data_IF_237674101130
#
_entry.id   IF_237674101130
#
_cell.length_a   1.000
_cell.length_b   1.000
_cell.length_c   1.000
_cell.angle_alpha   90.00
_cell.angle_beta   90.00
_cell.angle_gamma   90.00
#
_symmetry.space_group_name_H-M   'P 1'
#
loop_
_entity.id
_entity.type
_entity.pdbx_description
1 polymer ?
#
# COMPACT_ATOMS: atom_id res chain seq x y z
N UNK A 1 -7.76 6.67 2.50
CA UNK A 1 -9.21 6.74 3.39
C UNK A 1 -10.01 5.85 2.52
N UNK A 2 -10.25 4.82 1.21
CA UNK A 2 -10.39 4.23 0.67
C UNK A 2 -10.48 2.51 1.66
N UNK A 3 -9.57 2.24 1.89
CA UNK A 3 -9.67 1.19 3.25
C UNK A 3 -10.28 1.34 4.48
N UNK A 4 -10.24 2.37 4.99
CA UNK A 4 -11.13 3.01 6.17
C UNK A 4 -12.43 3.01 5.93
N UNK A 5 -12.89 3.04 4.77
CA UNK A 5 -14.23 2.97 4.40
C UNK A 5 -14.89 1.73 4.53
N UNK A 6 -14.09 0.60 4.03
CA UNK A 6 -14.22 -1.14 4.49
C UNK A 6 -14.40 -1.41 6.55
N UNK A 7 -13.77 -0.44 6.74
CA UNK A 7 -13.33 -0.33 8.25
C UNK A 7 -14.74 0.39 8.82
N UNK A 8 -14.86 1.16 8.59
CA UNK A 8 -16.56 1.81 8.62
C UNK A 8 -17.53 0.74 8.36
N UNK A 9 -17.65 -0.01 7.11
CA UNK A 9 -19.05 -0.56 7.17
C UNK A 9 -18.60 -1.94 7.86
N UNK A 10 -17.59 -2.32 7.91
CA UNK A 10 -17.37 -3.39 9.02
C UNK A 10 -17.74 -3.39 10.54
N UNK A 11 -17.56 -2.14 11.09
CA UNK A 11 -18.17 -1.85 12.34
C UNK A 11 -19.74 -1.37 12.39
N UNK A 12 -20.05 -0.83 10.95
CA UNK A 12 -21.65 -0.84 11.34
C UNK A 12 -22.77 -2.31 10.93
N UNK A 13 -21.93 -3.20 10.44
CA UNK A 13 -22.77 -4.48 10.22
C UNK A 13 -22.31 -5.01 11.83
N UNK A 14 -21.19 -4.61 12.35
CA UNK A 14 -21.13 -5.04 13.93
C UNK A 14 -21.52 -6.94 14.07
N UNK A 15 -20.70 -7.70 13.11
CA UNK A 15 -20.62 -9.01 13.14
C UNK A 15 -19.27 -9.76 13.76
N UNK A 16 -18.91 -10.86 14.37
CA UNK A 16 -17.51 -10.98 14.96
C UNK A 16 -16.47 -11.14 13.58
N UNK A 17 -16.93 -11.39 12.70
CA UNK A 17 -15.91 -11.80 11.42
C UNK A 17 -15.76 -10.23 10.73
N UNK A 18 -16.85 -9.72 10.43
CA UNK A 18 -16.58 -7.82 10.10
C UNK A 18 -15.63 -7.14 11.30
N UNK A 19 -15.98 -7.37 12.42
CA UNK A 19 -15.08 -6.38 13.09
C UNK A 19 -13.38 -7.35 13.73
N UNK A 20 -13.60 -8.01 13.47
CA UNK A 20 -12.20 -8.84 13.86
C UNK A 20 -11.24 -8.48 12.30
N UNK A 21 -12.17 -8.89 11.35
CA UNK A 21 -11.34 -8.19 9.81
C UNK A 21 -11.28 -6.71 9.45
N UNK A 22 -11.69 -5.78 10.25
CA UNK A 22 -11.72 -4.35 10.26
C UNK A 22 -10.82 -3.90 11.55
N UNK A 23 -9.90 -4.87 12.14
CA UNK A 23 -9.20 -4.76 13.23
C UNK A 23 -7.70 -4.99 12.88
N UNK A 24 -7.40 -6.38 11.86
CA UNK A 24 -6.50 -6.70 10.91
C UNK A 24 -6.42 -5.46 10.03
N UNK A 25 -7.27 -5.59 9.11
CA UNK A 25 -7.12 -4.42 7.98
C UNK A 25 -6.68 -3.25 8.56
N UNK A 26 -7.07 -2.25 9.81
CA UNK A 26 -6.44 -1.07 10.39
C UNK A 26 -5.04 -1.07 10.65
N UNK A 27 -4.88 -2.22 11.66
CA UNK A 27 -2.92 -2.45 11.58
C UNK A 27 -2.15 -2.74 10.34
N UNK A 28 -2.50 -3.58 9.67
CA UNK A 28 -1.92 -3.57 8.16
C UNK A 28 -2.11 -2.17 7.47
N UNK A 29 -3.03 -2.01 7.02
CA UNK A 29 -3.20 -0.42 6.67
C UNK A 29 -2.55 0.60 7.52
N UNK A 30 -2.27 0.39 8.69
CA UNK A 30 -1.35 1.33 9.37
C UNK A 30 0.18 1.23 8.89
N UNK A 31 0.46 -0.10 8.75
CA UNK A 31 1.69 -0.19 8.63
C UNK A 31 2.07 0.03 6.96
N UNK A 32 0.96 -0.66 5.75
CA UNK A 32 1.68 -0.50 4.46
C UNK A 32 1.48 1.46 4.33
N UNK A 33 0.38 2.07 5.04
CA UNK A 33 0.22 3.32 4.56
C UNK A 33 1.70 4.46 5.33
N UNK A 34 1.96 3.73 6.57
CA UNK A 34 3.25 4.71 6.82
C UNK A 34 4.18 4.16 5.84
N UNK A 35 4.49 3.14 5.45
CA UNK A 35 5.65 3.12 4.82
C UNK A 35 5.15 3.26 3.37
N UNK A 36 4.30 3.46 2.84
CA UNK A 36 4.47 4.62 1.65
C UNK A 36 4.44 6.00 1.86
N UNK A 37 3.90 6.39 2.44
CA UNK A 37 4.33 7.53 3.13
C UNK A 37 5.99 8.24 3.54
N UNK A 38 6.66 6.94 3.83
CA UNK A 38 8.20 6.78 4.12
C UNK A 38 8.70 7.02 2.40
N UNK A 39 8.20 6.48 1.92
CA UNK A 39 8.83 6.30 0.16
C UNK A 39 8.50 7.44 -0.26
N UNK A 40 7.63 7.96 -0.33
CA UNK A 40 7.47 8.80 -0.91
C UNK A 40 8.11 10.23 -0.20
N UNK A 41 8.36 10.31 1.03
CA UNK A 41 9.32 11.29 1.64
C UNK A 41 10.58 10.99 1.40
N UNK A 42 11.63 9.68 1.01
CA UNK A 42 12.63 9.06 0.33
C UNK A 42 12.49 10.33 -0.95
N UNK A 43 11.62 10.16 -1.71
CA UNK A 43 11.38 11.15 -3.05
C UNK A 43 11.77 12.17 -3.04
N UNK A 44 11.04 12.75 -2.07
CA UNK A 44 11.11 14.14 -1.58
C UNK A 44 12.23 14.74 -1.29
N UNK A 45 13.08 13.86 0.00
CA UNK A 45 14.05 14.52 0.40
C UNK A 45 15.81 14.77 -0.65
N UNK A 46 15.08 14.25 -1.91
CA UNK A 46 16.01 13.96 -3.21
C UNK A 46 15.34 14.81 -4.40
N UNK A 47 14.29 14.86 -4.36
CA UNK A 47 14.22 15.96 -5.44
C UNK A 47 13.47 17.18 -5.19
N UNK A 48 13.07 17.74 -3.63
CA UNK A 48 12.11 18.72 -3.07
C UNK A 48 11.02 18.85 -3.59
N UNK A 49 10.13 18.25 -3.89
CA UNK A 49 8.62 18.06 -4.80
C UNK A 49 8.27 16.98 -4.51
N UNK A 50 6.67 17.11 -4.31
CA UNK A 50 5.56 15.73 -3.85
C UNK A 50 5.16 15.41 -5.67
N UNK A 51 5.49 15.96 -6.81
CA UNK A 51 4.91 15.49 -7.46
C UNK A 51 5.50 14.74 -8.68
N UNK A 52 4.56 13.21 -8.90
CA UNK A 52 5.07 11.81 -9.40
C UNK A 52 5.62 12.22 -10.33
N UNK A 53 5.15 12.90 -11.51
CA UNK A 53 6.10 12.76 -12.28
C UNK A 53 7.44 13.05 -12.48
N UNK A 54 7.63 13.73 -11.38
CA UNK A 54 9.00 14.31 -11.57
C UNK A 54 9.88 13.47 -11.07
N UNK A 55 9.50 12.34 -10.30
CA UNK A 55 10.57 11.12 -9.37
C UNK A 55 9.97 10.23 -10.61
N UNK A 56 9.58 10.10 -11.83
CA UNK A 56 9.92 8.84 -12.92
C UNK A 56 11.26 8.50 -13.03
N UNK A 57 10.99 6.58 -13.18
CA UNK A 57 12.56 5.91 -13.64
C UNK A 57 13.86 6.09 -12.71
N UNK A 58 12.98 5.91 -11.34
CA UNK A 58 13.85 5.97 -10.60
C UNK A 58 14.62 4.58 -10.04
N UNK A 59 14.32 3.56 -10.74
CA UNK A 59 14.51 2.28 -11.01
C UNK A 59 15.83 2.27 -11.19
N UNK A 60 16.70 2.98 -12.32
CA UNK A 60 17.97 2.97 -12.91
C UNK A 60 18.86 3.61 -11.66
N UNK A 61 18.39 4.31 -11.21
CA UNK A 61 19.18 5.18 -9.89
C UNK A 61 19.02 4.31 -8.47
N UNK A 62 18.23 3.55 -8.77
CA UNK A 62 18.13 3.50 -6.65
C UNK A 62 17.59 1.91 -6.89
N UNK A 63 17.79 0.80 -7.09
CA UNK A 63 17.68 -0.48 -7.57
C UNK A 63 16.73 -1.09 -6.11
N UNK A 64 17.41 -1.09 -5.19
CA UNK A 64 17.25 -1.43 -3.84
C UNK A 64 15.89 -0.69 -3.60
N UNK A 65 15.53 0.93 -3.11
CA UNK A 65 14.65 1.81 -3.38
C UNK A 65 13.22 0.84 -3.77
N UNK A 66 13.66 0.30 -5.22
CA UNK A 66 12.19 0.10 -5.60
C UNK A 66 11.91 -1.24 -5.50
N UNK A 67 12.55 -2.08 -4.96
CA UNK A 67 12.30 -3.59 -4.36
C UNK A 67 11.02 -3.47 -3.39
N UNK A 68 11.86 -2.24 -2.11
CA UNK A 68 10.58 -1.80 -1.35
C UNK A 68 9.17 -0.96 -1.51
N UNK A 69 9.34 -0.35 -2.76
CA UNK A 69 8.40 0.64 -3.56
C UNK A 69 7.15 -0.79 -3.93
N UNK A 70 8.50 -1.86 -4.44
CA UNK A 70 6.99 -3.09 -4.93
C UNK A 70 6.41 -3.40 -3.65
N UNK A 71 7.32 -3.91 -2.92
CA UNK A 71 6.69 -4.66 -1.44
C UNK A 71 5.97 -3.66 -1.29
N UNK A 72 5.88 -2.42 -0.75
CA UNK A 72 5.03 -1.94 -0.60
C UNK A 72 3.31 -2.05 -1.37
N UNK A 73 3.99 -1.61 -2.40
CA UNK A 73 2.73 -1.61 -3.59
C UNK A 73 1.96 -2.89 -3.68
N UNK A 74 2.44 -3.87 -3.26
CA UNK A 74 2.12 -5.74 -3.62
C UNK A 74 0.82 -5.58 -2.04
N UNK A 75 1.63 -5.03 -0.98
CA UNK A 75 1.13 -4.96 0.44
C UNK A 75 -0.04 -3.89 0.89
N UNK A 76 -0.09 -3.16 -0.22
CA UNK A 76 -1.37 -1.95 -0.90
C UNK A 76 -2.28 -2.55 -1.37
N UNK A 77 -2.20 -3.51 -2.34
CA UNK A 77 -3.03 -3.95 -3.33
C UNK A 77 -3.50 -5.21 -2.82
N UNK A 78 -3.08 -5.50 -1.65
CA UNK A 78 -3.95 -7.02 -0.91
C UNK A 78 -3.37 -8.35 -1.28
N UNK A 79 -1.82 -8.06 -2.04
CA UNK A 79 -1.95 -9.37 -2.90
C UNK A 79 -1.57 -10.73 -1.98
N UNK A 80 -2.02 -11.93 -2.13
CA UNK A 80 -1.25 -12.74 -1.29
C UNK A 80 0.50 -13.26 -0.55
N UNK A 81 0.59 -13.71 0.70
CA UNK A 81 -0.18 -13.44 1.55
C UNK A 81 -0.74 -12.72 2.63
N UNK A 82 -0.25 -11.01 1.82
CA UNK A 82 -0.69 -10.20 3.24
C UNK A 82 -1.75 -9.70 3.65
N UNK A 83 -1.48 -9.77 4.96
CA UNK A 83 -2.83 -9.70 6.22
C UNK A 83 -3.38 -8.35 5.96
N UNK A 84 -3.37 -7.63 4.86
CA UNK A 84 -4.54 -6.79 4.25
C UNK A 84 -5.47 -7.66 3.26
N UNK A 85 -5.30 -8.05 2.75
CA UNK A 85 -5.72 -9.30 1.81
C UNK A 85 -6.31 -10.02 3.37
N UNK A 86 -6.75 -10.52 4.24
CA UNK A 86 -6.84 -11.11 5.23
C UNK A 86 -7.87 -10.14 5.94
N UNK A 87 -7.99 -9.52 6.42
CA UNK A 87 -8.86 -8.31 6.62
C UNK A 87 -9.79 -7.62 5.81
N UNK A 88 -9.61 -7.77 3.90
CA UNK A 88 -10.31 -7.05 3.31
C UNK A 88 -11.48 -8.43 3.27
N UNK A 89 -10.52 -9.72 2.76
CA UNK A 89 -12.14 -10.69 2.57
C UNK A 89 -12.80 -11.04 4.01
N UNK A 90 -11.74 -10.74 4.87
CA UNK A 90 -12.96 -10.47 5.68
C UNK A 90 -14.20 -9.86 5.81
N UNK A 91 -14.16 -8.71 5.79
CA UNK A 91 -15.07 -7.80 5.76
C UNK A 91 -15.98 -8.17 4.31
N UNK A 92 -15.52 -8.60 3.31
CA UNK A 92 -15.79 -8.68 1.97
C UNK A 92 -16.72 -9.81 2.53
N UNK A 93 -16.80 -10.41 3.15
CA UNK A 93 -17.74 -11.93 2.72
C UNK A 93 -18.76 -11.84 4.17
N UNK A 94 -18.33 -10.68 5.03
CA UNK A 94 -19.33 -10.01 6.26
C UNK A 94 -20.42 -8.81 5.48
N UNK A 95 -19.98 -8.27 4.67
CA UNK A 95 -20.50 -7.45 3.82
C UNK A 95 -21.92 -8.33 2.59
N UNK A 96 -20.96 -9.51 2.31
CA UNK A 96 -22.00 -10.16 1.35
C UNK A 96 -23.04 -11.07 2.19
N UNK A 97 -22.84 -11.46 3.22
CA UNK A 97 -23.69 -12.10 4.00
C UNK A 97 -25.09 -10.95 4.59
N UNK A 98 -24.21 -9.80 4.65
CA UNK A 98 -25.29 -8.21 5.21
C UNK A 98 -26.32 -8.44 3.69
N UNK A 99 -25.45 -7.78 2.62
CA UNK A 99 -26.36 -7.78 1.50
C UNK A 99 -25.69 -8.24 0.40
N UNK A 100 -26.22 -9.42 -0.45
CA UNK A 100 -25.29 -10.08 -1.66
C UNK A 100 -24.49 -8.89 -2.81
N UNK A 101 -25.44 -7.69 -3.16
CA UNK A 101 -24.97 -6.78 -3.65
C UNK A 101 -23.61 -5.84 -3.92
N UNK A 102 -23.78 -5.86 -2.09
CA UNK A 102 -22.65 -5.38 -1.85
C UNK A 102 -20.98 -5.99 -2.76
N UNK A 103 -21.08 -7.18 -2.88
CA UNK A 103 -19.89 -7.53 -3.73
C UNK A 103 -19.25 -6.95 -4.55
N UNK A 104 -20.37 -6.38 -5.56
CA UNK A 104 -20.07 -6.20 -6.75
C UNK A 104 -19.33 -4.18 -6.50
N UNK A 105 -19.76 -3.77 -5.51
CA UNK A 105 -19.17 -2.74 -5.09
C UNK A 105 -17.97 -2.67 -4.18
N UNK A 106 -17.71 -4.20 -3.57
CA UNK A 106 -16.50 -3.97 -2.53
C UNK A 106 -15.45 -4.90 -3.95
N UNK A 107 -15.65 -5.53 -5.05
CA UNK A 107 -14.93 -5.88 -6.20
C UNK A 107 -14.39 -4.82 -7.04
N UNK A 108 -15.56 -3.96 -6.90
CA UNK A 108 -14.95 -3.08 -7.93
C UNK A 108 -14.00 -1.96 -6.76
N UNK A 109 -14.33 -1.95 -5.74
CA UNK A 109 -13.08 -1.02 -4.61
C UNK A 109 -11.58 -1.75 -4.60
N UNK A 110 -11.45 -3.01 -4.94
CA UNK A 110 -10.42 -3.95 -4.79
C UNK A 110 -10.07 -3.63 -5.65
N UNK A 111 -10.66 -3.59 -7.21
CA UNK A 111 -10.07 -3.45 -8.68
C UNK A 111 -9.14 -2.49 -8.70
N UNK A 112 -10.12 -0.95 -8.42
CA UNK A 112 -9.72 0.55 -8.53
C UNK A 112 -8.12 0.36 -7.51
N UNK A 113 -8.40 -0.18 -6.22
CA UNK A 113 -6.84 -0.21 -5.27
C UNK A 113 -5.50 -0.73 -5.82
N UNK A 114 -5.93 -1.89 -6.87
CA UNK A 114 -4.71 -2.55 -7.00
C UNK A 114 -4.26 -1.35 -8.44
N UNK A 115 -5.05 -0.85 -9.29
CA UNK A 115 -4.97 -0.44 -10.12
C UNK A 115 -4.39 0.99 -10.10
N UNK A 116 -4.84 1.76 -8.96
CA UNK A 116 -3.91 3.25 -8.19
C UNK A 116 -2.66 2.50 -7.83
N UNK A 117 -2.30 1.35 -7.23
CA UNK A 117 -1.57 1.04 -6.33
C UNK A 117 0.16 0.89 -7.48
N UNK A 118 -0.49 0.05 -8.76
CA UNK A 118 0.28 -0.70 -9.43
C UNK A 118 0.82 0.95 -10.38
N UNK A 119 -0.36 1.98 -10.93
CA UNK A 119 0.04 2.80 -11.45
C UNK A 119 1.06 3.98 -10.46
N UNK A 120 0.82 4.24 -9.10
CA UNK A 120 2.07 4.85 -8.47
C UNK A 120 3.13 4.19 -8.53
N UNK A 121 3.59 2.63 -8.74
CA UNK A 121 4.64 1.85 -8.32
C UNK A 121 5.24 2.30 -10.20
N UNK A 122 4.46 2.50 -11.23
CA UNK A 122 4.92 2.20 -12.84
C UNK A 122 4.97 3.73 -13.16
N UNK A 123 4.41 4.54 -12.08
CA UNK A 123 4.84 6.50 -12.40
C UNK A 123 6.02 6.41 -12.18
N UNK A 124 6.46 6.32 -10.83
CA UNK A 124 7.37 6.63 -10.06
C UNK A 124 8.93 5.40 -10.28
N UNK A 125 8.63 4.45 -10.61
CA UNK A 125 9.88 3.84 -10.73
C UNK A 125 10.30 3.07 -11.92
N UNK A 126 9.66 3.12 -12.69
CA UNK A 126 9.60 2.54 -14.49
C UNK A 126 9.53 3.84 -15.49
N UNK A 127 10.14 3.97 -16.68
CA UNK A 127 9.84 4.91 -17.49
C UNK A 127 11.47 5.38 -17.71
N UNK A 128 11.49 6.37 -18.08
CA UNK A 128 12.81 7.10 -18.80
C UNK A 128 13.00 8.43 -17.59
N UNK A 129 13.72 7.92 -16.24
CA UNK A 129 14.31 9.41 -15.39
C UNK A 129 14.16 10.87 -16.31
N UNK A 130 13.15 11.66 -15.39
CA UNK A 130 12.83 13.00 -16.00
C UNK A 130 13.75 14.06 -15.97
N UNK A 131 14.84 13.90 -14.55
CA UNK A 131 15.85 14.51 -14.13
C UNK A 131 16.89 14.06 -14.82
N UNK A 132 18.03 15.23 -15.41
CA UNK A 132 19.51 14.71 -15.35
C UNK A 132 20.01 15.17 -14.21
N UNK A 133 19.93 15.08 -13.33
CA UNK A 133 20.07 15.56 -11.45
C UNK A 133 20.80 14.08 -11.46
N UNK A 134 22.14 14.09 -10.15
CA UNK A 134 22.25 13.05 -9.88
C UNK A 134 21.96 12.75 -8.38
N UNK A 135 21.33 11.80 -8.55
CA UNK A 135 20.61 11.41 -7.36
C UNK A 135 21.43 10.82 -6.36
N UNK A 136 21.53 11.30 -4.97
CA UNK A 136 22.05 10.75 -4.02
C UNK A 136 21.76 9.19 -3.83
N UNK A 137 22.71 8.26 -3.43
CA UNK A 137 22.32 7.52 -3.10
C UNK A 137 21.54 7.01 -1.97
N UNK A 138 20.78 5.53 -2.19
CA UNK A 138 20.08 5.45 -0.65
C UNK A 138 21.04 5.17 0.45
N UNK A 139 20.00 5.65 1.43
CA UNK A 139 21.03 5.99 2.94
C UNK A 139 20.44 4.81 3.68
N UNK A 140 21.64 3.96 4.66
CA UNK A 140 21.06 3.13 5.48
C UNK A 140 20.18 3.38 6.63
N UNK A 141 19.41 4.54 6.92
CA UNK A 141 18.40 5.10 7.63
C UNK A 141 17.37 4.52 7.17
N UNK A 142 17.29 5.00 5.76
CA UNK A 142 15.76 5.24 4.81
C UNK A 142 15.29 3.16 4.35
N UNK A 143 17.09 2.31 4.25
CA UNK A 143 16.66 0.86 4.25
C UNK A 143 16.15 0.51 5.71
N UNK A 144 16.76 0.47 6.29
CA UNK A 144 16.09 0.32 8.34
C UNK A 144 15.31 0.73 8.22
N UNK A 145 14.37 1.76 8.08
CA UNK A 145 12.79 2.06 8.19
C UNK A 145 11.82 1.24 7.28
N UNK A 146 12.84 1.20 6.26
CA UNK A 146 11.19 0.28 5.18
C UNK A 146 11.67 -1.25 5.80
N UNK A 147 12.61 -1.91 5.94
CA UNK A 147 12.47 -3.38 6.65
C UNK A 147 11.49 -3.00 7.97
N UNK A 148 12.32 -2.24 8.96
CA UNK A 148 11.39 -2.02 10.18
C UNK A 148 9.44 -2.34 9.77
N UNK A 149 9.31 -1.38 8.79
CA UNK A 149 7.98 -1.51 8.46
C UNK A 149 7.22 -2.83 7.58
N UNK A 150 8.01 -3.51 6.93
CA UNK A 150 8.18 -4.73 6.34
C UNK A 150 8.10 -5.79 7.43
N UNK A 151 9.05 -6.10 8.18
CA UNK A 151 9.42 -6.57 9.71
C UNK A 151 8.15 -6.99 9.89
N UNK A 152 7.75 -5.56 10.26
CA UNK A 152 6.38 -6.16 11.60
C UNK A 152 5.04 -6.59 10.75
N UNK A 153 5.00 -6.19 9.41
CA UNK A 153 4.10 -6.59 8.24
C UNK A 153 4.20 -7.89 8.11
N UNK A 154 5.21 -8.43 7.93
CA UNK A 154 5.70 -9.97 7.64
C UNK A 154 5.40 -10.99 8.64
N UNK A 155 5.61 -10.55 10.14
CA UNK A 155 5.54 -11.04 11.29
C UNK A 155 3.52 -10.95 11.86
N UNK A 156 2.91 -10.59 11.06
CA UNK A 156 1.39 -10.15 11.37
C UNK A 156 1.07 -11.43 10.58
N UNK A 157 1.25 -12.50 9.58
CA UNK A 157 1.17 -13.30 8.57
C UNK A 157 1.65 -14.83 9.55
#
# INVERSE_FOLDING_TARGET
>A
VSHMGLVIAAGLINTPWSVSGGMILMIAHGLTSSMLFCLANTNYERTHTRVLLMARGMQMALPLMTAWWLLASMSNMALPPSTNLLGELMIISATYNWAPLTVMLTGLTTMITATYSLYIFLMTQRGKPTTSMLLPPAHTREHLLLLLHLLALGLLI
#
